data_IF_106120420464
#
_entry.id   IF_106120420464
#
_cell.length_a   1.000
_cell.length_b   1.000
_cell.length_c   1.000
_cell.angle_alpha   90.00
_cell.angle_beta   90.00
_cell.angle_gamma   90.00
#
_symmetry.space_group_name_H-M   'P 1'
#
loop_
_entity.id
_entity.type
_entity.pdbx_description
1 polymer ?
#
# COMPACT_ATOMS: atom_id res chain seq x y z
N UNK A 1 -15.17 -17.82 -11.32
CA UNK A 1 -14.35 -17.41 -10.03
C UNK A 1 -13.53 -15.91 -10.45
N UNK A 2 -12.37 -16.38 -11.40
CA UNK A 2 -11.48 -15.33 -12.20
C UNK A 2 -12.56 -13.87 -12.16
N UNK A 3 -13.46 -13.37 -12.78
CA UNK A 3 -14.10 -12.43 -13.38
C UNK A 3 -14.55 -11.82 -12.05
N UNK A 4 -14.81 -12.30 -10.92
CA UNK A 4 -15.28 -11.80 -10.12
C UNK A 4 -14.21 -11.60 -8.79
N UNK A 5 -13.16 -11.96 -8.64
CA UNK A 5 -11.63 -11.65 -8.64
C UNK A 5 -11.22 -10.50 -9.34
N UNK A 6 -11.58 -9.78 -10.55
CA UNK A 6 -11.06 -9.24 -11.04
C UNK A 6 -11.49 -8.18 -10.53
N UNK A 7 -13.17 -8.33 -10.93
CA UNK A 7 -13.52 -6.82 -9.90
C UNK A 7 -13.93 -6.58 -8.75
N UNK A 8 -13.32 -7.56 -7.59
CA UNK A 8 -13.28 -7.16 -6.61
C UNK A 8 -11.57 -6.10 -6.27
N UNK A 9 -10.50 -6.88 -7.51
CA UNK A 9 -9.60 -5.67 -7.74
C UNK A 9 -10.02 -4.73 -8.12
N UNK A 10 -10.39 -4.17 -8.85
CA UNK A 10 -11.51 -2.70 -9.51
C UNK A 10 -11.77 -2.34 -8.66
N UNK A 11 -13.06 -3.03 -7.48
CA UNK A 11 -13.01 -1.81 -6.52
C UNK A 11 -12.31 -1.36 -5.58
N UNK A 12 -11.33 -2.12 -5.05
CA UNK A 12 -10.47 -2.16 -3.93
C UNK A 12 -9.43 -0.80 -4.85
N UNK A 13 -9.14 -1.32 -5.96
CA UNK A 13 -8.29 0.20 -6.57
C UNK A 13 -9.15 1.45 -6.37
N UNK A 14 -10.53 1.07 -7.35
CA UNK A 14 -11.47 2.44 -6.89
C UNK A 14 -11.08 3.35 -5.50
N UNK A 15 -11.88 2.35 -4.64
CA UNK A 15 -11.72 3.13 -2.89
C UNK A 15 -9.95 3.94 -2.63
N UNK A 16 -9.10 3.13 -2.83
CA UNK A 16 -7.75 2.89 -2.70
C UNK A 16 -7.97 4.92 -2.78
N UNK A 17 -8.03 4.84 -4.80
CA UNK A 17 -8.21 6.26 -5.65
C UNK A 17 -8.77 7.34 -5.03
N UNK A 18 -9.89 6.68 -4.42
CA UNK A 18 -11.15 7.37 -4.12
C UNK A 18 -10.71 8.22 -2.24
N UNK A 19 -10.02 7.37 -1.44
CA UNK A 19 -9.52 7.52 -0.16
C UNK A 19 -8.04 8.53 -0.46
N UNK A 20 -7.33 8.19 -1.18
CA UNK A 20 -5.87 9.27 -1.74
C UNK A 20 -6.88 10.43 -2.21
N UNK A 21 -7.54 10.61 -3.09
CA UNK A 21 -8.30 11.99 -3.38
C UNK A 21 -9.04 12.99 -2.37
N UNK A 22 -9.45 11.81 -1.63
CA UNK A 22 -10.55 12.58 -0.35
C UNK A 22 -9.20 13.31 0.56
N UNK A 23 -8.30 12.60 1.13
CA UNK A 23 -6.74 13.56 1.73
C UNK A 23 -6.29 14.47 0.41
N UNK A 24 -6.46 14.14 -0.27
CA UNK A 24 -5.40 15.28 -1.05
C UNK A 24 -6.53 16.84 -1.19
N UNK A 25 -7.63 16.51 -1.51
CA UNK A 25 -8.61 17.85 -1.95
C UNK A 25 -9.14 18.50 -0.96
N UNK A 26 -9.23 17.88 0.31
CA UNK A 26 -9.38 18.79 1.42
C UNK A 26 -8.82 19.60 2.11
N UNK A 27 -9.06 20.66 2.96
CA UNK A 27 -8.47 21.43 3.31
C UNK A 27 -7.92 20.71 4.65
N UNK A 28 -7.15 20.63 5.21
CA UNK A 28 -5.93 20.00 6.19
C UNK A 28 -6.32 18.45 6.02
N UNK A 29 -6.22 17.69 4.59
CA UNK A 29 -6.27 16.33 4.52
C UNK A 29 -5.13 15.75 4.74
N UNK A 30 -4.24 16.61 4.73
CA UNK A 30 -2.43 16.01 4.97
C UNK A 30 -2.63 15.41 6.97
N UNK A 31 -3.04 16.46 7.54
CA UNK A 31 -3.12 15.97 9.11
C UNK A 31 -4.63 15.22 9.10
N UNK A 32 -5.37 15.14 8.53
CA UNK A 32 -6.54 14.26 8.29
C UNK A 32 -6.01 12.45 8.07
N UNK A 33 -5.22 12.37 7.23
CA UNK A 33 -3.98 11.23 6.44
C UNK A 33 -3.56 10.82 8.02
N UNK A 34 -2.69 11.47 8.53
CA UNK A 34 -1.82 11.30 9.62
C UNK A 34 -2.86 10.72 10.43
N UNK A 35 -3.95 11.20 11.09
CA UNK A 35 -4.83 10.84 12.03
C UNK A 35 -5.24 9.66 11.83
N UNK A 36 -5.54 9.34 10.38
CA UNK A 36 -6.48 8.21 9.94
C UNK A 36 -5.17 6.83 9.86
N UNK A 37 -3.59 7.41 9.58
CA UNK A 37 -2.81 6.31 10.10
C UNK A 37 -2.69 5.61 11.52
N UNK A 38 -2.65 6.63 11.92
CA UNK A 38 -2.74 6.15 13.96
C UNK A 38 -3.80 5.70 14.10
N UNK A 39 -4.76 5.86 14.19
CA UNK A 39 -6.47 5.25 14.11
C UNK A 39 -6.00 3.70 13.35
N UNK A 40 -5.61 3.72 12.26
CA UNK A 40 -5.25 2.00 11.70
C UNK A 40 -4.50 1.61 12.64
N UNK A 41 -3.02 1.71 12.58
CA UNK A 41 -2.39 1.63 13.70
C UNK A 41 -2.68 0.64 14.84
N UNK A 42 -3.13 2.05 15.83
CA UNK A 42 -3.87 1.47 16.59
C UNK A 42 -4.93 0.31 16.88
N UNK A 43 -5.79 0.18 15.75
CA UNK A 43 -6.97 -1.00 15.34
C UNK A 43 -5.84 -2.68 15.59
N UNK A 44 -4.73 -1.74 14.37
CA UNK A 44 -4.18 -3.25 14.00
C UNK A 44 -3.51 -3.95 15.34
N UNK A 45 -2.66 -3.16 16.43
CA UNK A 45 -2.06 -3.27 17.36
C UNK A 45 -3.26 -4.26 18.43
N UNK A 46 -4.06 -3.48 18.74
CA UNK A 46 -5.43 -4.06 19.19
C UNK A 46 -5.52 -5.26 18.94
N UNK A 47 -6.24 -5.64 17.56
CA UNK A 47 -6.48 -6.64 16.61
C UNK A 47 -5.49 -8.00 17.03
N UNK A 48 -4.23 -7.60 17.05
CA UNK A 48 -3.29 -8.33 17.19
C UNK A 48 -3.18 -8.96 18.11
N UNK A 49 -3.42 -7.98 19.53
CA UNK A 49 -3.57 -8.60 20.85
C UNK A 49 -4.31 -10.14 21.25
N UNK A 50 -5.87 -9.47 20.45
CA UNK A 50 -6.84 -10.38 20.38
C UNK A 50 -6.38 -11.72 19.49
N UNK A 51 -6.29 -11.36 18.51
CA UNK A 51 -6.16 -12.30 17.39
C UNK A 51 -4.94 -12.14 16.29
N UNK A 52 -3.66 -12.54 16.63
CA UNK A 52 -2.35 -12.78 16.10
C UNK A 52 -2.60 -13.07 14.76
N UNK A 53 -1.80 -12.62 13.68
CA UNK A 53 -2.13 -12.71 12.17
C UNK A 53 -3.68 -13.06 11.52
N UNK A 54 -4.32 -13.08 12.01
CA UNK A 54 -6.02 -12.68 11.79
C UNK A 54 -6.18 -11.83 10.10
N UNK A 55 -7.15 -12.86 9.32
CA UNK A 55 -7.31 -11.67 7.73
C UNK A 55 -7.46 -10.33 8.08
N UNK A 56 -8.41 -9.80 9.25
CA UNK A 56 -7.86 -8.71 9.50
C UNK A 56 -7.30 -8.09 9.53
N UNK A 57 -6.05 -8.36 10.52
CA UNK A 57 -4.63 -7.59 10.53
C UNK A 57 -3.94 -7.54 9.51
N UNK A 58 -3.69 -8.64 8.61
CA UNK A 58 -3.50 -8.21 7.52
C UNK A 58 -3.75 -7.50 6.25
N UNK A 59 -5.33 -7.38 6.37
CA UNK A 59 -5.81 -6.32 5.90
C UNK A 59 -5.63 -5.06 5.85
N UNK A 60 -5.19 -4.51 7.22
CA UNK A 60 -4.90 -3.15 8.04
C UNK A 60 -3.44 -3.04 7.22
N UNK A 61 -2.29 -4.05 7.47
CA UNK A 61 -1.38 -3.70 7.08
C UNK A 61 -1.01 -3.62 5.81
N UNK A 62 -1.88 -4.02 5.09
CA UNK A 62 -1.94 -3.99 3.78
C UNK A 62 -2.51 -2.76 3.49
N UNK A 63 -3.38 -1.89 3.99
CA UNK A 63 -3.98 -0.71 4.06
C UNK A 63 -3.36 0.18 4.32
N UNK A 64 -1.94 0.11 5.60
CA UNK A 64 -0.99 0.98 5.79
C UNK A 64 0.22 1.07 4.85
N UNK A 65 0.15 -0.04 3.97
CA UNK A 65 1.21 -0.49 2.92
C UNK A 65 0.76 0.93 1.69
N UNK A 66 -0.77 0.95 1.58
CA UNK A 66 -1.06 0.91 0.27
C UNK A 66 -1.11 2.92 0.43
N UNK A 67 -1.00 3.59 2.10
CA UNK A 67 -1.04 4.87 2.27
C UNK A 67 0.16 5.55 2.57
N UNK A 68 0.96 4.41 2.57
CA UNK A 68 2.42 5.09 2.64
C UNK A 68 3.23 4.90 3.49
N UNK A 69 2.33 4.48 4.93
CA UNK A 69 2.63 4.35 6.15
C UNK A 69 3.36 2.92 7.10
N UNK A 70 4.07 2.13 6.11
CA UNK A 70 4.53 1.20 6.26
C UNK A 70 5.93 1.81 7.22
N UNK A 71 6.21 0.96 8.13
CA UNK A 71 7.58 0.59 9.03
C UNK A 71 8.36 0.54 7.98
N UNK A 72 10.31 1.06 8.45
CA UNK A 72 11.30 1.21 7.14
C UNK A 72 11.45 -0.25 7.61
N UNK A 73 10.83 -1.20 8.56
CA UNK A 73 11.59 -2.44 8.51
C UNK A 73 10.38 -3.03 8.18
N UNK A 74 9.21 -2.70 7.07
CA UNK A 74 8.58 -3.26 6.30
C UNK A 74 8.92 -3.46 4.76
N UNK A 75 10.15 -2.40 4.42
CA UNK A 75 10.75 -2.38 3.28
C UNK A 75 12.02 -3.04 2.75
N UNK A 76 11.73 -4.84 3.73
CA UNK A 76 12.35 -5.68 3.33
C UNK A 76 11.71 -6.66 2.29
N UNK A 77 10.54 -6.42 2.06
CA UNK A 77 9.60 -7.40 0.74
C UNK A 77 9.51 -6.57 -0.45
N UNK A 78 9.67 -5.36 -0.67
CA UNK A 78 9.66 -4.99 -1.89
C UNK A 78 10.57 -4.80 -3.04
N UNK A 79 10.29 -5.80 -3.73
CA UNK A 79 11.32 -6.16 -4.88
C UNK A 79 11.23 -4.94 -5.65
N UNK A 80 12.52 -4.47 -5.79
CA UNK A 80 13.58 -3.67 -6.64
C UNK A 80 12.51 -3.50 -8.11
N UNK A 81 11.94 -1.94 -8.75
CA UNK A 81 12.01 -2.11 -10.17
C UNK A 81 12.89 -2.26 -10.69
N UNK A 82 13.53 -3.13 -11.34
CA UNK A 82 14.42 -3.56 -11.82
C UNK A 82 14.32 -2.34 -12.98
N UNK A 83 15.66 -1.09 -13.27
CA UNK A 83 15.49 -0.39 -13.92
C UNK A 83 15.72 -0.78 -15.42
N UNK A 84 14.40 -0.56 -16.20
CA UNK A 84 14.89 -0.72 -18.01
C UNK A 84 15.59 -0.09 -18.27
N UNK A 85 16.84 -1.27 -18.73
CA UNK A 85 17.88 -0.71 -19.72
C UNK A 85 17.83 -0.64 -20.52
N UNK A 86 17.34 0.07 -21.15
CA UNK A 86 17.16 0.05 -22.80
C UNK A 86 18.43 1.26 -23.17
N UNK A 87 19.44 0.82 -23.71
CA UNK A 87 20.28 1.12 -24.87
C UNK A 87 21.23 0.30 -25.47
N UNK A 88 21.76 0.06 -26.64
CA UNK A 88 22.40 -1.10 -27.74
C UNK A 88 23.68 -1.32 -27.02
N UNK A 89 24.14 -2.28 -27.06
CA UNK A 89 25.62 -2.19 -26.62
C UNK A 89 26.43 -1.82 -28.28
N UNK A 90 26.76 -0.82 -28.01
CA UNK A 90 28.07 -0.34 -29.03
C UNK A 90 29.28 -0.90 -28.54
N UNK A 91 29.43 -1.71 -29.50
CA UNK A 91 31.13 -2.66 -29.44
C UNK A 91 32.15 -1.35 -29.38
N UNK A 92 33.55 -2.05 -29.04
CA UNK A 92 34.25 -1.55 -29.58
C UNK A 92 35.56 -2.97 -30.24
N UNK A 93 36.03 -3.29 -31.16
CA UNK A 93 36.35 -4.26 -31.62
C UNK A 93 37.84 -4.92 -30.97
N UNK A 94 37.75 -6.35 -31.32
CA UNK A 94 39.23 -6.66 -31.46
C UNK A 94 39.14 -8.24 -32.16
#
# INVERSE_FOLDING_TARGET
MSEQVEKLGILVGLFELAIGRLFETVPAGDEAKRLFVDDVRQLLDATNELQPHSPAAQTYESLLRRLGATSPEDAGLGVAPTPEHGLPVSGPGV
#
